data_IF_490681739154
#
_entry.id   IF_490681739154
#
_cell.length_a   1.000
_cell.length_b   1.000
_cell.length_c   1.000
_cell.angle_alpha   90.00
_cell.angle_beta   90.00
_cell.angle_gamma   90.00
#
_symmetry.space_group_name_H-M   'P 1'
#
loop_
_entity.id
_entity.type
_entity.pdbx_description
1 polymer ?
#
# COMPACT_ATOMS: atom_id res chain seq x y z
N UNK A 1 28.64 18.72 30.82
CA UNK A 1 27.35 19.66 29.80
C UNK A 1 25.76 18.22 29.53
N UNK A 2 24.87 18.38 29.82
CA UNK A 2 24.13 17.55 29.53
C UNK A 2 24.07 17.39 27.85
N UNK A 3 24.26 16.58 27.11
CA UNK A 3 24.75 16.28 25.51
C UNK A 3 22.75 16.21 25.24
N UNK A 4 22.27 17.72 25.21
CA UNK A 4 21.07 17.32 24.56
C UNK A 4 20.96 17.03 23.16
N UNK A 5 20.63 15.26 23.11
CA UNK A 5 20.84 14.39 22.27
C UNK A 5 19.03 13.97 21.73
N UNK A 6 18.54 14.44 20.47
CA UNK A 6 17.31 14.51 20.35
C UNK A 6 17.38 12.75 19.75
N UNK A 7 18.40 11.96 19.49
CA UNK A 7 18.07 10.74 19.15
C UNK A 7 18.43 9.51 20.69
N UNK A 8 17.58 8.85 20.34
CA UNK A 8 17.51 7.64 21.82
C UNK A 8 17.28 6.41 20.73
N UNK A 9 17.94 5.56 21.56
CA UNK A 9 16.85 4.38 20.99
C UNK A 9 15.83 3.80 21.09
N UNK A 10 15.03 4.44 21.91
CA UNK A 10 13.57 4.36 22.23
C UNK A 10 12.86 5.37 21.55
N UNK A 11 11.86 4.63 20.93
CA UNK A 11 10.54 5.64 21.27
C UNK A 11 10.13 6.64 22.40
N UNK A 12 10.45 8.03 22.75
CA UNK A 12 10.17 8.63 23.96
C UNK A 12 9.05 9.69 23.81
N UNK A 13 8.68 10.28 24.74
CA UNK A 13 7.25 11.15 24.69
C UNK A 13 7.52 11.89 23.43
N UNK A 14 8.88 12.30 22.85
CA UNK A 14 8.93 13.53 21.63
C UNK A 14 8.48 12.80 20.42
N UNK A 15 8.40 11.61 20.17
CA UNK A 15 8.76 10.48 19.27
C UNK A 15 7.18 11.28 18.98
N UNK A 16 5.98 10.36 20.14
CA UNK A 16 4.61 10.87 20.05
C UNK A 16 3.68 11.97 19.95
N UNK A 17 4.43 13.04 20.08
CA UNK A 17 4.65 14.39 19.79
C UNK A 17 4.14 14.62 18.34
N UNK A 18 5.56 14.67 17.45
CA UNK A 18 5.83 14.44 16.49
C UNK A 18 4.59 13.49 15.74
N UNK A 19 4.49 12.74 16.19
CA UNK A 19 3.33 11.39 15.20
C UNK A 19 1.84 12.30 15.36
N UNK A 20 1.82 12.09 16.89
CA UNK A 20 0.10 13.41 16.62
C UNK A 20 0.12 14.09 15.98
N UNK A 21 1.05 15.45 15.55
CA UNK A 21 0.98 16.32 14.72
C UNK A 21 0.87 15.81 12.84
N UNK A 22 1.53 14.82 13.07
CA UNK A 22 2.01 14.45 11.35
C UNK A 22 0.68 13.49 11.50
N UNK A 23 -0.19 13.07 12.14
CA UNK A 23 -1.34 12.04 11.83
C UNK A 23 -2.47 13.43 11.65
N UNK A 24 -2.24 14.30 12.33
CA UNK A 24 -3.24 15.56 12.12
C UNK A 24 -3.43 15.77 10.59
N UNK A 25 -2.46 16.23 9.98
CA UNK A 25 -1.58 16.57 8.63
C UNK A 25 -2.37 15.50 7.78
N UNK A 26 -2.19 14.69 8.12
CA UNK A 26 -2.66 13.65 7.32
C UNK A 26 -4.45 13.11 6.99
N UNK A 27 -5.21 13.17 8.33
CA UNK A 27 -6.92 13.29 8.50
C UNK A 27 -7.02 14.74 7.72
N UNK A 28 -6.50 15.61 7.81
CA UNK A 28 -7.44 16.89 7.57
C UNK A 28 -6.92 17.16 5.78
N UNK A 29 -5.78 17.15 5.80
CA UNK A 29 -5.21 17.53 4.53
C UNK A 29 -4.90 16.09 3.53
N UNK A 30 -5.62 14.56 3.72
CA UNK A 30 -5.24 13.62 3.03
C UNK A 30 -6.48 13.10 2.20
N UNK A 31 -6.43 12.51 0.89
CA UNK A 31 -8.07 11.95 0.24
C UNK A 31 -7.86 11.17 1.19
N UNK A 32 -9.30 10.19 1.47
CA UNK A 32 -9.93 9.21 1.51
C UNK A 32 -9.41 8.18 0.44
N UNK A 33 -8.79 6.08 0.62
CA UNK A 33 -7.76 5.50 0.08
C UNK A 33 -9.09 4.65 0.59
N UNK A 34 -9.53 3.73 -0.15
CA UNK A 34 -9.88 2.72 0.45
C UNK A 34 -9.05 1.19 0.07
N UNK A 35 -8.91 0.21 1.12
CA UNK A 35 -7.56 -0.71 0.83
C UNK A 35 -8.61 -1.68 1.25
N UNK A 36 -8.58 -2.53 0.40
CA UNK A 36 -8.61 -3.93 -0.05
C UNK A 36 -7.67 -4.56 0.41
N UNK A 37 -7.48 -5.36 1.74
CA UNK A 37 -5.98 -6.22 2.03
C UNK A 37 -6.46 -7.37 2.13
N UNK A 38 -4.61 -7.67 1.44
CA UNK A 38 -4.26 -8.35 0.41
C UNK A 38 -3.97 -10.00 1.96
N UNK A 39 -4.92 -11.15 2.05
CA UNK A 39 -4.53 -11.98 2.77
C UNK A 39 -3.80 -13.12 2.34
N UNK A 40 -3.33 -13.10 0.97
CA UNK A 40 -2.77 -14.68 0.41
C UNK A 40 -3.22 -14.99 -0.92
N UNK A 41 -2.36 -16.20 -1.16
CA UNK A 41 -3.34 -16.61 -1.89
C UNK A 41 -4.37 -17.60 -1.59
N UNK A 42 -5.60 -18.09 -2.21
CA UNK A 42 -6.44 -18.91 -2.32
C UNK A 42 -6.05 -19.73 -2.16
N UNK A 43 -6.75 -20.61 -1.10
CA UNK A 43 -6.50 -22.35 -1.18
C UNK A 43 -7.21 -23.55 -2.12
N UNK A 44 -6.29 -23.22 -3.21
CA UNK A 44 -7.00 -24.23 -3.92
C UNK A 44 -7.14 -25.31 -3.31
N UNK A 45 -7.73 -26.42 -3.17
CA UNK A 45 -7.66 -27.93 -2.51
C UNK A 45 -6.75 -28.37 -2.77
N UNK A 46 -6.51 -29.75 -2.59
CA UNK A 46 -5.15 -31.07 -3.08
C UNK A 46 -6.12 -31.11 -4.15
N UNK A 47 -5.11 -30.52 -5.46
CA UNK A 47 -5.66 -30.86 -6.63
C UNK A 47 -4.41 -31.66 -7.08
N UNK A 48 -4.92 -32.99 -7.69
CA UNK A 48 -3.81 -34.11 -8.47
C UNK A 48 -3.25 -33.30 -9.52
N UNK A 49 -2.70 -32.34 -9.99
CA UNK A 49 -2.33 -31.32 -10.31
C UNK A 49 -0.61 -31.03 -10.13
N UNK A 50 0.26 -31.79 -10.42
CA UNK A 50 1.98 -31.63 -9.88
C UNK A 50 2.33 -30.36 -10.79
N UNK A 51 1.30 -29.38 -11.53
CA UNK A 51 1.81 -27.87 -12.14
C UNK A 51 1.30 -27.00 -11.34
N UNK A 52 0.51 -27.33 -9.65
CA UNK A 52 0.11 -26.55 -8.89
C UNK A 52 0.69 -26.60 -7.52
N UNK A 53 1.49 -26.05 -6.85
CA UNK A 53 1.62 -26.43 -5.31
C UNK A 53 0.78 -26.27 -4.18
N UNK A 54 0.79 -27.31 -3.59
CA UNK A 54 -0.12 -27.88 -2.31
C UNK A 54 0.33 -26.80 -1.33
N UNK A 55 -0.89 -25.32 -1.48
CA UNK A 55 -0.53 -24.90 -0.38
C UNK A 55 -0.79 -25.22 1.18
N UNK A 56 -1.67 -26.45 1.53
CA UNK A 56 -2.06 -26.91 2.28
C UNK A 56 -0.76 -27.67 3.55
N UNK A 57 0.20 -27.66 2.50
CA UNK A 57 1.91 -29.05 3.04
C UNK A 57 2.70 -27.83 4.15
N UNK A 58 2.46 -26.25 3.97
CA UNK A 58 3.07 -25.01 5.37
C UNK A 58 2.03 -25.44 6.14
N UNK A 59 2.87 -25.43 7.08
CA UNK A 59 2.21 -25.70 8.82
C UNK A 59 1.57 -25.12 9.02
N UNK A 60 1.02 -23.57 8.45
CA UNK A 60 0.59 -22.65 8.56
C UNK A 60 -0.76 -22.30 7.86
N UNK A 61 -0.82 -23.13 6.49
CA UNK A 61 -1.95 -22.79 5.79
C UNK A 61 -1.21 -22.11 4.74
N UNK A 62 -2.12 -21.23 4.00
CA UNK A 62 -1.80 -20.32 2.70
C UNK A 62 -1.69 -18.74 3.55
N UNK A 63 -0.29 -18.43 3.82
CA UNK A 63 -0.36 -16.84 4.20
C UNK A 63 -0.36 -16.00 2.77
N UNK A 64 0.20 -14.13 3.31
CA UNK A 64 0.66 -13.22 2.56
C UNK A 64 1.82 -13.39 1.92
N UNK A 65 2.81 -14.05 2.98
CA UNK A 65 4.16 -14.30 2.54
C UNK A 65 4.42 -15.99 1.20
N UNK A 66 3.33 -16.49 1.48
CA UNK A 66 3.12 -17.42 0.47
C UNK A 66 3.37 -17.12 -1.07
N UNK A 67 4.42 -17.83 -1.75
CA UNK A 67 4.16 -17.92 -3.46
C UNK A 67 3.68 -18.86 -4.06
N UNK A 68 2.68 -18.58 -5.19
CA UNK A 68 1.80 -19.80 -6.07
C UNK A 68 3.18 -20.45 -7.00
N UNK A 69 3.68 -19.61 -7.47
CA UNK A 69 3.96 -19.70 -8.37
C UNK A 69 5.97 -19.56 -8.39
N UNK A 70 6.61 -20.25 -8.16
CA UNK A 70 7.89 -20.56 -7.61
C UNK A 70 9.11 -20.08 -8.72
N UNK A 71 8.39 -20.42 -10.19
CA UNK A 71 9.06 -19.90 -11.38
C UNK A 71 8.66 -18.44 -12.04
N UNK A 72 7.89 -18.06 -11.78
CA UNK A 72 7.70 -16.46 -12.04
C UNK A 72 7.62 -16.00 -10.51
N UNK A 73 7.26 -16.36 -9.33
CA UNK A 73 7.02 -15.30 -8.40
C UNK A 73 6.28 -14.72 -8.10
N UNK A 74 4.93 -15.37 -9.04
CA UNK A 74 3.69 -14.74 -8.74
C UNK A 74 2.86 -15.29 -8.13
N UNK A 75 1.23 -14.60 -7.32
CA UNK A 75 0.19 -14.86 -7.09
C UNK A 75 -1.22 -14.58 -7.80
N UNK A 76 -1.28 -16.04 -8.29
CA UNK A 76 -2.51 -15.59 -9.33
C UNK A 76 -3.54 -15.09 -8.52
N UNK A 77 -3.43 -16.28 -7.66
CA UNK A 77 -5.31 -16.86 -7.57
C UNK A 77 -5.65 -16.20 -5.90
N UNK A 78 -5.42 -14.56 -5.68
CA UNK A 78 -5.34 -13.40 -4.88
C UNK A 78 -6.53 -13.04 -4.14
N UNK A 79 -6.35 -13.52 -2.25
CA UNK A 79 -7.30 -13.31 -1.94
C UNK A 79 -7.52 -12.26 -0.76
N UNK A 80 -8.49 -11.39 -0.90
CA UNK A 80 -9.16 -10.12 0.08
C UNK A 80 -9.33 -10.22 1.29
N UNK A 81 -9.60 -9.40 1.79
CA UNK A 81 -9.91 -9.23 3.33
C UNK A 81 -11.90 -8.69 3.13
N UNK A 82 -12.79 -9.39 3.21
CA UNK A 82 -13.62 -8.37 2.88
C UNK A 82 -14.59 -7.27 3.52
N UNK A 83 -13.67 -7.19 4.23
CA UNK A 83 -13.65 -6.05 4.82
C UNK A 83 -12.81 -4.65 4.78
N UNK A 84 -13.44 -3.46 4.20
CA UNK A 84 -12.70 -2.29 3.69
C UNK A 84 -12.15 -1.62 4.64
N UNK A 85 -11.52 -1.13 4.47
CA UNK A 85 -10.54 -0.30 5.51
C UNK A 85 -10.12 0.72 4.60
N UNK A 86 -10.40 2.43 5.20
CA UNK A 86 -10.15 3.71 4.97
C UNK A 86 -9.11 4.27 5.72
N UNK A 87 -8.33 4.80 4.87
CA UNK A 87 -7.20 5.35 5.10
C UNK A 87 -7.18 6.63 4.56
N UNK A 88 -6.37 7.81 5.21
CA UNK A 88 -5.87 9.20 4.64
C UNK A 88 -4.40 8.66 3.86
N UNK A 89 -4.43 9.45 3.11
CA UNK A 89 -2.88 9.27 2.22
C UNK A 89 -3.00 10.80 1.31
N UNK A 90 -1.69 11.29 1.14
CA UNK A 90 -1.44 11.85 0.18
C UNK A 90 -0.24 12.01 -0.76
N UNK A 91 -0.74 12.02 -1.55
CA UNK A 91 -0.10 11.74 -3.08
C UNK A 91 -0.01 13.34 -3.99
N UNK A 92 1.34 13.22 -4.98
CA UNK A 92 0.71 14.50 -5.87
C UNK A 92 0.46 13.97 -7.09
N UNK A 93 -0.57 14.98 -7.64
CA UNK A 93 -0.97 14.52 -8.84
C UNK A 93 -0.01 15.11 -9.76
N UNK A 94 0.80 14.31 -11.08
CA UNK A 94 1.46 14.60 -11.64
C UNK A 94 1.25 14.37 -13.16
N UNK A 95 1.37 15.23 -14.21
CA UNK A 95 0.99 14.87 -15.67
C UNK A 95 2.23 14.57 -16.36
N UNK A 96 2.21 12.94 -16.40
CA UNK A 96 3.75 12.60 -17.19
C UNK A 96 3.02 12.41 -18.80
N UNK A 97 3.43 13.25 -19.38
CA UNK A 97 3.58 13.24 -20.87
C UNK A 97 4.91 12.11 -21.47
N UNK A 98 4.07 11.40 -22.76
CA UNK A 98 4.89 10.11 -23.09
C UNK A 98 5.83 11.26 -24.08
N UNK A 99 7.08 11.14 -24.28
CA UNK A 99 8.28 11.61 -25.27
C UNK A 99 8.40 10.06 -25.75
N UNK A 100 7.75 9.75 -26.81
CA UNK A 100 8.26 8.27 -27.65
C UNK A 100 9.32 8.20 -28.72
N UNK A 101 10.22 9.40 -28.60
CA UNK A 101 11.38 10.22 -29.86
C UNK A 101 12.58 9.41 -29.16
N UNK A 102 12.54 8.81 -27.60
CA UNK A 102 13.68 7.95 -27.26
C UNK A 102 14.07 6.51 -27.90
N UNK A 103 14.03 6.01 -28.62
CA UNK A 103 14.35 4.57 -28.58
C UNK A 103 15.13 4.15 -27.24
N UNK A 104 14.17 3.68 -25.81
CA UNK A 104 15.06 3.27 -24.85
C UNK A 104 13.74 3.25 -23.67
N UNK A 105 13.28 1.51 -23.84
CA UNK A 105 12.11 1.44 -22.89
C UNK A 105 11.98 2.22 -21.54
N UNK A 106 11.37 3.23 -21.58
CA UNK A 106 10.98 3.40 -20.23
C UNK A 106 9.29 4.05 -20.29
N UNK A 107 8.39 2.70 -20.45
CA UNK A 107 7.11 2.83 -20.26
C UNK A 107 7.36 3.38 -18.58
N UNK A 108 6.93 4.46 -18.38
CA UNK A 108 6.14 4.83 -17.07
C UNK A 108 5.01 4.84 -17.34
N UNK A 109 4.20 3.22 -16.98
CA UNK A 109 2.78 3.48 -16.93
C UNK A 109 2.50 4.00 -15.14
N UNK A 110 1.43 4.84 -15.40
CA UNK A 110 0.73 5.78 -14.39
C UNK A 110 0.82 5.26 -13.15
N UNK A 111 1.90 5.33 -12.51
CA UNK A 111 2.70 4.90 -11.55
C UNK A 111 2.20 6.19 -10.34
N UNK A 112 1.44 5.75 -9.08
CA UNK A 112 0.97 6.76 -8.24
C UNK A 112 2.19 6.66 -6.64
N UNK A 113 2.77 7.24 -6.56
CA UNK A 113 3.27 7.45 -5.27
C UNK A 113 2.67 8.19 -3.74
N UNK A 114 1.59 7.48 -3.05
CA UNK A 114 1.32 8.02 -1.85
C UNK A 114 2.12 7.67 -0.84
N UNK A 115 2.26 8.79 -0.06
CA UNK A 115 2.44 8.90 1.51
C UNK A 115 1.17 8.57 1.99
N UNK A 116 1.34 7.81 3.45
CA UNK A 116 0.49 7.37 4.30
C UNK A 116 0.94 7.46 5.77
N UNK A 117 0.56 7.70 7.10
CA UNK A 117 0.85 7.68 8.43
C UNK A 117 0.78 6.46 8.70
N UNK A 118 2.42 6.30 9.14
CA UNK A 118 3.08 4.91 9.70
C UNK A 118 1.87 4.14 10.93
N UNK A 119 1.61 4.62 11.86
CA UNK A 119 0.81 4.50 13.33
C UNK A 119 -0.47 4.15 13.16
N UNK A 120 -1.49 5.48 11.99
CA UNK A 120 -3.07 5.50 11.81
C UNK A 120 -2.96 4.14 10.94
N UNK A 121 -2.35 3.42 10.18
CA UNK A 121 -1.79 2.39 9.08
C UNK A 121 -2.23 1.14 10.06
N UNK A 122 -1.48 1.30 10.72
CA UNK A 122 -1.02 0.03 11.91
C UNK A 122 -2.66 0.17 12.84
N UNK A 123 -2.99 0.89 13.25
CA UNK A 123 -4.04 0.83 13.74
C UNK A 123 -5.26 0.45 13.48
N UNK A 124 -5.31 0.47 12.12
CA UNK A 124 -6.74 0.24 11.34
C UNK A 124 -6.59 -0.57 10.41
N UNK A 125 -5.33 -1.34 9.84
CA UNK A 125 -5.23 -2.39 9.20
C UNK A 125 -4.35 -3.46 9.97
N UNK A 126 -4.18 -3.17 11.07
CA UNK A 126 -3.14 -3.99 12.01
C UNK A 126 -1.86 -4.47 11.12
N UNK A 127 -1.18 -4.19 10.00
CA UNK A 127 -0.34 -4.26 9.77
C UNK A 127 0.11 -2.93 8.76
N UNK A 128 1.46 -2.74 7.96
CA UNK A 128 1.75 -1.59 6.87
C UNK A 128 1.28 -2.51 5.77
N UNK A 129 0.93 -1.71 4.58
CA UNK A 129 0.61 -1.93 2.99
C UNK A 129 1.95 -2.37 2.88
N UNK A 130 1.55 -3.89 2.28
CA UNK A 130 2.24 -4.60 1.22
C UNK A 130 2.24 -4.59 -0.11
N UNK A 131 2.89 -5.04 -0.76
CA UNK A 131 2.64 -5.70 -1.97
C UNK A 131 1.45 -6.48 -2.01
N UNK A 132 1.19 -6.56 -3.24
CA UNK A 132 -0.57 -6.78 -3.62
C UNK A 132 -1.94 -5.83 -3.03
N UNK A 133 -1.80 -5.69 -1.91
CA UNK A 133 -2.75 -4.50 -1.38
C UNK A 133 -3.31 -3.65 -2.13
N UNK A 134 -4.77 -3.45 -2.34
CA UNK A 134 -5.72 -2.73 -3.72
C UNK A 134 -5.25 -1.67 -3.24
N UNK A 135 -5.46 -0.48 -3.58
CA UNK A 135 -6.02 0.81 -3.30
C UNK A 135 -7.38 1.50 -4.47
N UNK A 136 -8.29 1.67 -3.84
CA UNK A 136 -9.34 2.46 -4.91
C UNK A 136 -9.46 3.66 -3.82
N UNK A 137 -9.74 4.51 -5.18
CA UNK A 137 -9.38 5.80 -4.88
C UNK A 137 -10.74 7.23 -5.92
N UNK A 138 -11.67 6.60 -4.02
CA UNK A 138 -13.20 7.66 -4.34
C UNK A 138 -13.04 8.65 -5.61
N UNK A 139 -12.55 9.59 -5.05
CA UNK A 139 -12.18 10.79 -6.09
C UNK A 139 -11.70 11.00 -7.37
N UNK A 140 -11.12 9.74 -7.67
CA UNK A 140 -10.77 9.79 -9.20
C UNK A 140 -11.72 8.59 -10.05
N UNK A 141 -12.65 8.10 -9.34
CA UNK A 141 -14.10 7.41 -10.03
C UNK A 141 -14.75 8.05 -11.18
N UNK A 142 -14.70 8.12 -12.57
CA UNK A 142 -15.07 8.72 -13.63
C UNK A 142 -16.81 8.34 -13.52
N UNK A 143 -17.36 9.11 -13.65
CA UNK A 143 -19.04 9.34 -13.52
C UNK A 143 -19.00 9.89 -15.22
N UNK A 144 -18.30 10.39 -15.51
CA UNK A 144 -18.81 10.95 -16.82
C UNK A 144 -18.90 9.77 -18.76
N UNK A 145 -19.62 8.82 -18.04
CA UNK A 145 -19.88 7.74 -18.99
C UNK A 145 -20.30 8.06 -19.68
N UNK A 146 -20.31 7.47 -21.44
CA UNK A 146 -21.34 7.95 -22.23
C UNK A 146 -22.72 7.40 -22.32
N UNK A 147 -22.83 6.45 -21.34
CA UNK A 147 -24.51 6.04 -21.10
C UNK A 147 -24.40 6.29 -19.56
N UNK A 148 -25.38 7.21 -19.35
CA UNK A 148 -25.71 7.91 -18.21
C UNK A 148 -26.52 7.23 -17.31
N UNK A 149 -27.03 6.02 -17.70
CA UNK A 149 -27.43 4.60 -17.29
C UNK A 149 -26.49 3.95 -16.35
N UNK A 150 -25.22 4.24 -16.54
CA UNK A 150 -24.55 3.22 -15.98
C UNK A 150 -23.83 4.29 -14.85
N UNK A 151 -23.56 2.97 -13.62
CA UNK A 151 -22.30 3.63 -12.94
C UNK A 151 -21.20 3.72 -12.77
N UNK A 152 -20.86 4.79 -12.98
CA UNK A 152 -19.54 5.28 -12.51
C UNK A 152 -18.56 4.05 -12.36
N UNK A 153 -17.35 4.04 -12.63
CA UNK A 153 -16.17 3.03 -13.27
C UNK A 153 -14.97 3.56 -11.56
N UNK A 154 -14.85 2.58 -10.70
CA UNK A 154 -13.69 2.72 -9.75
C UNK A 154 -12.44 2.76 -10.29
N UNK A 155 -11.66 3.35 -9.64
CA UNK A 155 -10.09 3.27 -10.51
C UNK A 155 -9.56 2.58 -8.97
N UNK A 156 -8.28 1.95 -9.52
CA UNK A 156 -8.22 0.83 -9.20
C UNK A 156 -6.50 0.24 -8.77
N UNK A 157 -5.33 0.57 -8.03
CA UNK A 157 -4.21 0.59 -8.43
C UNK A 157 -3.88 -0.63 -6.94
N UNK A 158 -2.85 -1.40 -7.57
CA UNK A 158 -2.35 -2.51 -7.05
C UNK A 158 -0.91 -1.96 -6.00
N UNK A 159 -0.47 -1.71 -5.38
CA UNK A 159 0.68 -1.90 -4.28
C UNK A 159 1.77 -2.60 -5.41
N UNK A 160 2.89 -2.31 -5.56
CA UNK A 160 3.89 -2.82 -6.23
C UNK A 160 5.13 -3.08 -4.97
N UNK A 161 5.45 -1.86 -4.33
CA UNK A 161 6.69 -2.04 -3.18
C UNK A 161 6.21 -0.70 -2.10
N UNK A 162 6.76 -0.74 -0.89
CA UNK A 162 6.38 -0.06 -0.04
C UNK A 162 7.70 0.28 1.11
N UNK A 163 7.95 1.69 0.97
CA UNK A 163 9.12 2.03 1.89
C UNK A 163 8.97 3.10 3.14
N UNK A 164 9.98 3.21 3.62
CA UNK A 164 9.97 5.06 4.76
C UNK A 164 10.55 5.87 3.85
N UNK A 165 9.43 7.05 3.90
CA UNK A 165 9.65 7.93 3.31
C UNK A 165 10.65 8.83 3.66
N UNK A 166 11.70 9.41 2.67
CA UNK A 166 12.99 10.26 3.44
C UNK A 166 12.29 11.44 3.81
N UNK A 167 11.20 12.01 2.98
CA UNK A 167 10.42 13.00 3.89
C UNK A 167 9.78 12.60 5.55
N UNK A 168 9.83 11.29 5.95
CA UNK A 168 8.96 10.60 6.70
C UNK A 168 9.51 10.57 8.59
N UNK A 169 10.93 10.91 8.40
CA UNK A 169 12.01 11.00 9.18
C UNK A 169 11.29 11.80 10.54
N UNK A 170 11.25 12.22 11.37
CA UNK A 170 11.65 13.24 12.48
C UNK A 170 12.95 13.70 13.25
N UNK A 171 13.46 14.68 13.27
CA UNK A 171 14.07 15.42 14.45
C UNK A 171 14.73 14.26 15.25
N UNK A 172 14.00 13.07 15.73
CA UNK A 172 13.84 11.89 16.66
C UNK A 172 14.58 10.63 15.30
N UNK A 173 14.59 11.25 14.11
CA UNK A 173 15.20 10.23 13.60
C UNK A 173 14.60 8.74 13.42
N UNK A 174 13.36 8.74 13.95
CA UNK A 174 12.22 7.55 13.79
C UNK A 174 11.39 8.38 12.25
N UNK A 175 10.97 7.12 11.71
CA UNK A 175 9.86 7.37 10.62
C UNK A 175 8.69 7.51 11.40
N UNK A 176 7.86 8.42 10.42
CA UNK A 176 6.20 8.26 10.91
C UNK A 176 5.74 7.80 9.41
N UNK A 177 6.03 7.98 8.42
CA UNK A 177 5.41 8.16 6.71
C UNK A 177 5.69 6.94 6.28
N UNK A 178 4.87 5.97 5.51
CA UNK A 178 5.37 4.76 4.81
C UNK A 178 4.57 5.60 3.34
N UNK A 179 5.59 5.29 1.98
CA UNK A 179 5.39 5.05 0.69
C UNK A 179 5.18 3.99 0.25
N UNK A 180 4.26 4.00 -0.47
CA UNK A 180 3.59 3.21 -1.34
C UNK A 180 3.27 3.80 -2.68
#
# INVERSE_FOLDING_TARGET
MPRLSLWRQEKSNDYNFFDSNIREQFEVGGTAFLVHKYLGPENVGEQNDPSQPNHYASTNGASEVTIQDMLLMENRDRKYDPDIYELRGLYNVSDNDFDLSQFGFFLTADNLFVSFHINDMIAKLGRKLMSGDVLELPHLRDDTLLDPSLNGINKFYVVEDANRASEGFSQSWWPHIWRV
#
